data_IF_490404621010
#
_entry.id   IF_490404621010
#
_cell.length_a   1.000
_cell.length_b   1.000
_cell.length_c   1.000
_cell.angle_alpha   90.00
_cell.angle_beta   90.00
_cell.angle_gamma   90.00
#
_symmetry.space_group_name_H-M   'P 1'
#
loop_
_entity.id
_entity.type
_entity.pdbx_description
1 polymer ?
#
# COMPACT_ATOMS: atom_id res chain seq x y z
N UNK A 1 -66.67 -3.17 -49.83
CA UNK A 1 -67.24 -3.45 -50.79
C UNK A 1 -66.77 -2.94 -51.97
N UNK A 2 -65.19 -3.70 -52.60
CA UNK A 2 -64.56 -3.39 -54.18
C UNK A 2 -63.76 -2.19 -54.46
N UNK A 3 -63.09 -2.34 -54.87
CA UNK A 3 -61.95 -3.29 -55.80
C UNK A 3 -60.49 -2.31 -55.84
N UNK A 4 -59.58 -3.25 -55.82
CA UNK A 4 -58.27 -3.24 -56.19
C UNK A 4 -57.75 -2.97 -57.25
N UNK A 5 -56.43 -2.31 -57.38
CA UNK A 5 -55.79 -2.48 -58.52
C UNK A 5 -54.02 -2.18 -58.33
N UNK A 6 -53.33 -2.96 -59.07
CA UNK A 6 -52.88 -3.46 -58.72
C UNK A 6 -51.32 -3.02 -60.04
N UNK A 7 -49.82 -2.40 -59.33
CA UNK A 7 -48.43 -3.18 -59.94
C UNK A 7 -47.70 -2.30 -60.74
N UNK A 8 -46.90 -1.56 -59.98
CA UNK A 8 -46.15 -1.69 -61.08
C UNK A 8 -44.29 -1.59 -60.63
N UNK A 9 -43.45 -2.64 -60.29
CA UNK A 9 -42.60 -2.61 -59.57
C UNK A 9 -41.30 -1.53 -60.42
N UNK A 10 -40.30 -0.55 -59.54
CA UNK A 10 -39.54 0.06 -60.05
C UNK A 10 -37.85 -0.32 -59.31
N UNK A 11 -37.16 -1.09 -59.43
CA UNK A 11 -36.06 -1.32 -58.30
C UNK A 11 -35.02 0.01 -59.12
N UNK A 12 -35.01 0.60 -57.94
CA UNK A 12 -33.38 1.47 -57.47
C UNK A 12 -32.18 0.85 -57.51
N UNK A 13 -30.73 0.84 -57.41
CA UNK A 13 -29.95 -0.11 -57.75
C UNK A 13 -29.17 0.38 -56.70
N UNK A 14 -28.79 -0.95 -55.68
CA UNK A 14 -27.64 -0.77 -54.84
C UNK A 14 -26.37 -0.83 -54.81
N UNK A 15 -26.11 0.47 -54.10
CA UNK A 15 -24.42 0.84 -54.72
C UNK A 15 -23.69 -0.74 -53.95
N UNK A 16 -23.32 -1.84 -54.67
CA UNK A 16 -21.98 -2.63 -54.47
C UNK A 16 -20.88 -1.96 -53.79
N UNK A 17 -20.65 -2.35 -52.49
CA UNK A 17 -19.22 -2.04 -51.54
C UNK A 17 -18.57 -3.07 -52.24
N UNK A 18 -17.89 -3.41 -53.19
CA UNK A 18 -16.46 -4.24 -52.70
C UNK A 18 -15.30 -4.07 -52.32
N UNK A 19 -14.68 -4.92 -51.71
CA UNK A 19 -13.49 -4.01 -50.59
C UNK A 19 -12.23 -4.02 -51.80
N UNK A 20 -11.83 -3.06 -51.40
CA UNK A 20 -9.95 -2.32 -51.95
C UNK A 20 -9.17 -3.39 -50.67
N UNK A 21 -8.55 -3.83 -52.07
CA UNK A 21 -7.04 -4.52 -51.92
C UNK A 21 -6.06 -3.82 -50.57
N UNK A 22 -5.83 -5.01 -50.03
CA UNK A 22 -4.68 -5.00 -48.90
C UNK A 22 -3.08 -4.26 -49.64
N UNK A 23 -2.46 -3.90 -48.94
CA UNK A 23 -1.16 -3.78 -49.54
C UNK A 23 -0.17 -4.05 -48.02
N UNK A 24 0.18 -5.20 -47.76
CA UNK A 24 1.34 -5.40 -47.32
C UNK A 24 2.11 -4.92 -46.08
N UNK A 25 1.52 -5.26 -44.75
CA UNK A 25 2.43 -4.73 -43.62
C UNK A 25 3.91 -5.40 -43.08
N UNK A 26 4.74 -4.57 -43.79
CA UNK A 26 6.20 -4.22 -43.52
C UNK A 26 7.01 -3.12 -43.36
N UNK A 27 7.74 -3.33 -42.46
CA UNK A 27 8.19 -2.21 -41.21
C UNK A 27 8.57 -1.05 -41.48
N UNK A 28 7.57 -0.15 -41.72
CA UNK A 28 7.78 1.41 -41.88
C UNK A 28 8.91 1.67 -40.39
N UNK A 29 9.85 2.48 -40.91
CA UNK A 29 10.66 3.04 -40.01
C UNK A 29 10.06 4.37 -39.19
N UNK A 30 10.46 4.37 -38.05
CA UNK A 30 10.33 5.57 -36.94
C UNK A 30 10.69 6.58 -37.76
N UNK A 31 9.48 7.61 -37.99
CA UNK A 31 10.51 8.70 -38.30
C UNK A 31 11.43 9.75 -37.21
N UNK A 32 12.38 10.36 -37.71
CA UNK A 32 13.71 10.80 -36.71
C UNK A 32 13.04 12.27 -35.80
N UNK A 33 12.07 12.43 -36.71
CA UNK A 33 11.63 13.88 -35.43
C UNK A 33 10.79 13.98 -35.28
N UNK A 34 10.46 12.46 -34.72
CA UNK A 34 8.81 11.80 -34.36
C UNK A 34 7.99 13.05 -33.45
N UNK A 35 6.74 13.50 -34.05
CA UNK A 35 5.80 13.58 -33.86
C UNK A 35 4.67 12.55 -33.97
N UNK A 36 4.49 11.58 -32.46
CA UNK A 36 3.47 10.27 -32.48
C UNK A 36 2.07 10.87 -32.35
N UNK A 37 1.47 9.74 -32.73
CA UNK A 37 -0.30 9.72 -33.19
C UNK A 37 -0.51 9.25 -31.53
N UNK A 38 -1.67 9.51 -30.63
CA UNK A 38 -2.01 8.94 -29.03
C UNK A 38 -2.09 7.56 -29.07
N UNK A 39 -2.35 6.92 -30.40
CA UNK A 39 -2.15 5.54 -30.71
C UNK A 39 -1.09 4.90 -30.12
N UNK A 40 0.20 5.09 -31.22
CA UNK A 40 1.79 4.76 -30.93
C UNK A 40 1.40 5.51 -30.00
N UNK A 41 1.61 6.55 -29.17
CA UNK A 41 2.08 7.32 -27.62
C UNK A 41 1.76 5.97 -27.00
N UNK A 42 0.47 5.32 -26.93
CA UNK A 42 -0.17 4.50 -26.02
C UNK A 42 0.61 3.21 -26.32
N UNK A 43 1.11 2.64 -27.00
CA UNK A 43 1.60 1.61 -27.51
C UNK A 43 3.32 1.54 -26.70
N UNK A 44 3.80 2.96 -26.81
CA UNK A 44 5.06 3.16 -26.06
C UNK A 44 5.16 3.39 -24.66
N UNK A 45 4.06 3.85 -24.25
CA UNK A 45 4.07 4.57 -22.76
C UNK A 45 3.33 3.06 -22.06
N UNK A 46 3.03 2.09 -22.64
CA UNK A 46 1.76 1.26 -21.81
C UNK A 46 0.48 2.04 -21.03
N UNK A 47 0.09 3.06 -21.42
CA UNK A 47 -0.61 3.52 -20.73
C UNK A 47 -2.05 3.78 -22.21
N UNK A 48 -3.16 3.38 -21.31
CA UNK A 48 -4.26 3.18 -21.95
C UNK A 48 -4.99 4.68 -22.77
N UNK A 49 -5.30 4.52 -24.29
CA UNK A 49 -5.62 6.16 -24.93
C UNK A 49 -6.41 6.71 -23.90
N UNK A 50 -7.37 6.51 -23.03
CA UNK A 50 -8.51 7.01 -22.42
C UNK A 50 -8.08 7.60 -20.85
N UNK A 51 -7.32 6.69 -20.93
CA UNK A 51 -6.11 7.66 -19.28
C UNK A 51 -5.19 8.41 -20.42
N UNK A 52 -4.35 8.44 -21.25
CA UNK A 52 -4.00 9.77 -21.78
C UNK A 52 -4.39 11.10 -21.78
N UNK A 53 -5.66 10.66 -22.67
CA UNK A 53 -6.57 12.14 -22.45
C UNK A 53 -7.04 12.75 -21.17
N UNK A 54 -7.64 12.08 -19.98
CA UNK A 54 -7.89 11.89 -18.84
C UNK A 54 -6.36 13.02 -18.17
N UNK A 55 -5.63 12.64 -18.12
CA UNK A 55 -4.23 13.11 -17.88
C UNK A 55 -3.87 14.33 -18.23
N UNK A 56 -3.94 14.62 -19.61
CA UNK A 56 -3.76 15.89 -20.50
C UNK A 56 -5.22 16.66 -19.95
N UNK A 57 -5.92 16.66 -19.81
CA UNK A 57 -7.57 17.55 -19.74
C UNK A 57 -7.51 17.37 -18.24
N UNK A 58 -7.73 16.94 -16.99
CA UNK A 58 -7.51 17.25 -15.70
C UNK A 58 -6.18 17.50 -15.12
N UNK A 59 -4.96 17.21 -15.26
CA UNK A 59 -3.58 17.49 -14.86
C UNK A 59 -2.39 17.88 -15.92
N UNK A 60 -3.11 18.29 -16.82
CA UNK A 60 -2.20 18.96 -18.27
C UNK A 60 -0.42 18.54 -17.85
N UNK A 61 -0.65 17.63 -17.91
CA UNK A 61 0.47 16.12 -18.00
C UNK A 61 1.61 16.33 -19.86
N UNK A 62 0.65 16.65 -20.13
CA UNK A 62 1.56 16.83 -21.57
C UNK A 62 0.31 17.74 -22.43
N UNK A 63 0.82 18.70 -23.25
CA UNK A 63 0.08 19.57 -23.93
C UNK A 63 0.85 19.19 -25.54
N UNK A 64 -0.05 18.18 -25.95
CA UNK A 64 0.01 17.83 -27.51
C UNK A 64 -0.24 19.30 -28.40
N UNK A 65 0.77 19.38 -29.43
CA UNK A 65 0.37 20.04 -30.75
C UNK A 65 -0.88 19.39 -31.88
N UNK A 66 -1.66 20.20 -32.21
CA UNK A 66 -2.76 19.40 -33.03
C UNK A 66 -2.37 20.46 -34.37
N UNK A 67 -2.35 19.13 -35.14
CA UNK A 67 -2.58 19.79 -36.89
C UNK A 67 -3.42 20.18 -36.85
N UNK A 68 -3.29 21.21 -38.49
CA UNK A 68 -3.99 21.55 -39.38
C UNK A 68 -5.77 20.31 -38.99
N UNK A 69 -5.62 19.57 -38.98
CA UNK A 69 -6.62 18.47 -38.83
C UNK A 69 -7.44 17.96 -37.58
N UNK A 70 -7.43 19.12 -37.03
CA UNK A 70 -7.46 18.60 -35.50
C UNK A 70 -7.07 17.30 -34.74
N UNK A 71 -5.97 16.84 -35.35
CA UNK A 71 -5.44 15.56 -35.01
C UNK A 71 -4.28 15.87 -33.69
N UNK A 72 -4.41 15.44 -32.41
CA UNK A 72 -3.01 15.17 -31.51
C UNK A 72 -2.31 15.09 -31.95
N UNK A 73 -0.69 15.22 -31.97
CA UNK A 73 0.38 15.15 -32.10
C UNK A 73 1.15 15.13 -30.53
N UNK A 74 2.36 14.25 -30.24
CA UNK A 74 2.95 14.01 -29.40
C UNK A 74 4.30 14.02 -29.75
N UNK A 75 5.34 15.11 -29.01
CA UNK A 75 6.70 14.83 -29.01
C UNK A 75 7.26 13.77 -28.59
N UNK A 76 8.36 13.41 -28.71
CA UNK A 76 9.57 12.43 -27.90
C UNK A 76 9.36 12.91 -26.37
N UNK A 77 9.71 14.05 -26.30
CA UNK A 77 9.81 14.60 -24.68
C UNK A 77 7.80 14.42 -23.69
N UNK A 78 7.31 13.97 -24.60
CA UNK A 78 5.93 14.19 -24.29
C UNK A 78 5.44 12.68 -23.70
N UNK A 79 6.44 11.74 -24.47
CA UNK A 79 6.76 10.40 -24.58
C UNK A 79 7.22 10.22 -23.21
N UNK A 80 8.16 10.92 -23.14
CA UNK A 80 9.46 10.70 -21.93
C UNK A 80 8.55 10.96 -20.51
N UNK A 81 7.81 12.12 -20.34
CA UNK A 81 7.30 12.63 -19.49
C UNK A 81 5.76 11.69 -18.89
N UNK A 82 5.28 11.01 -19.91
CA UNK A 82 4.21 10.26 -19.63
C UNK A 82 4.77 8.71 -18.78
N UNK A 83 6.16 8.56 -19.73
CA UNK A 83 6.38 7.08 -19.00
C UNK A 83 7.24 7.36 -17.49
N UNK A 84 7.64 8.24 -17.35
CA UNK A 84 7.99 8.95 -15.96
C UNK A 84 6.84 9.01 -14.92
N UNK A 85 5.74 9.71 -15.52
CA UNK A 85 4.58 9.42 -14.42
C UNK A 85 3.75 8.32 -14.14
N UNK A 86 4.42 7.46 -15.28
CA UNK A 86 3.10 6.03 -15.10
C UNK A 86 4.02 5.08 -14.45
N UNK A 87 5.49 5.64 -14.48
CA UNK A 87 6.74 4.52 -13.29
C UNK A 87 6.19 5.21 -11.61
N UNK A 88 5.94 6.60 -11.79
CA UNK A 88 5.49 7.09 -10.42
C UNK A 88 4.42 6.61 -9.85
N UNK A 89 2.95 6.65 -10.68
CA UNK A 89 1.62 5.81 -10.80
C UNK A 89 1.95 4.65 -10.54
N UNK A 90 2.64 4.30 -11.35
CA UNK A 90 2.73 2.56 -11.04
C UNK A 90 3.08 1.99 -9.84
N UNK A 91 4.05 3.09 -9.23
CA UNK A 91 4.75 2.66 -7.80
C UNK A 91 3.97 3.11 -6.63
N UNK A 92 2.29 3.28 -7.04
CA UNK A 92 1.60 3.86 -6.07
C UNK A 92 1.43 5.29 -5.97
N UNK A 93 1.96 6.27 -6.60
CA UNK A 93 1.82 7.38 -6.44
C UNK A 93 0.57 8.16 -6.85
N UNK A 94 -0.56 8.98 -6.25
CA UNK A 94 -1.45 9.80 -6.79
C UNK A 94 -1.39 10.44 -8.01
N UNK A 95 -1.44 10.26 -8.81
CA UNK A 95 -1.38 11.19 -9.80
C UNK A 95 -1.13 12.47 -9.34
N UNK A 96 -2.53 13.11 -9.22
CA UNK A 96 -2.75 14.35 -8.69
C UNK A 96 -1.12 15.19 -7.83
N UNK A 97 -0.71 14.28 -7.18
CA UNK A 97 0.61 14.55 -6.78
C UNK A 97 1.70 14.32 -7.07
N UNK A 98 1.89 13.47 -8.66
CA UNK A 98 2.98 13.56 -8.97
C UNK A 98 2.84 14.44 -10.73
N UNK A 99 1.50 14.96 -11.13
CA UNK A 99 0.96 15.90 -12.49
C UNK A 99 1.94 17.22 -12.11
N UNK A 100 1.91 17.79 -11.13
CA UNK A 100 2.50 18.78 -10.89
C UNK A 100 4.06 19.39 -10.54
N UNK A 101 4.94 18.42 -10.61
CA UNK A 101 6.38 17.66 -10.74
C UNK A 101 6.60 18.17 -12.03
N UNK A 102 7.89 18.80 -12.05
CA UNK A 102 8.97 18.48 -12.97
C UNK A 102 9.58 17.64 -13.38
N UNK A 103 10.23 16.99 -14.45
CA UNK A 103 10.53 15.77 -15.11
C UNK A 103 11.75 15.82 -13.82
N UNK A 104 12.76 16.67 -13.34
CA UNK A 104 13.94 16.78 -12.73
C UNK A 104 13.40 16.72 -11.21
N UNK A 105 11.95 16.76 -10.96
CA UNK A 105 11.83 16.80 -9.48
C UNK A 105 11.20 15.52 -9.49
N UNK A 106 10.42 14.56 -10.37
CA UNK A 106 10.04 13.59 -10.85
C UNK A 106 11.38 12.24 -10.11
N UNK A 107 12.51 12.69 -11.17
CA UNK A 107 13.28 11.95 -11.58
C UNK A 107 13.91 11.77 -10.19
N UNK A 108 14.33 12.72 -9.09
CA UNK A 108 14.89 13.45 -7.89
C UNK A 108 14.41 12.81 -6.67
N UNK A 109 12.77 12.81 -6.63
CA UNK A 109 11.73 12.81 -5.73
C UNK A 109 11.41 11.39 -5.85
N UNK A 110 11.41 10.11 -6.71
CA UNK A 110 11.37 8.99 -7.29
C UNK A 110 12.08 7.88 -8.03
N UNK A 111 13.11 8.75 -8.48
CA UNK A 111 14.59 8.20 -8.97
C UNK A 111 15.62 8.87 -7.92
N UNK A 112 15.71 8.70 -7.00
CA UNK A 112 16.79 9.05 -5.83
C UNK A 112 16.77 9.16 -4.59
N UNK A 113 17.00 7.83 -4.15
CA UNK A 113 17.96 7.52 -2.76
C UNK A 113 18.77 7.09 -3.89
N UNK A 114 20.03 7.23 -3.59
CA UNK A 114 21.61 6.39 -3.80
C UNK A 114 21.02 4.79 -3.18
N UNK A 115 21.53 4.14 -4.31
CA UNK A 115 21.30 2.72 -3.58
C UNK A 115 22.44 3.00 -2.37
N UNK A 116 22.58 2.74 -1.36
CA UNK A 116 23.73 2.14 -0.14
C UNK A 116 24.05 0.89 -0.65
N UNK A 117 24.40 0.88 -1.71
CA UNK A 117 25.09 -0.70 -2.09
C UNK A 117 26.02 -1.30 -0.56
N UNK A 118 25.36 -1.76 0.15
CA UNK A 118 26.13 -2.14 1.22
C UNK A 118 25.17 -3.52 1.48
N UNK A 119 24.46 -4.58 0.28
CA UNK A 119 24.87 -6.27 -0.01
C UNK A 119 24.75 -6.87 -1.08
N UNK A 120 26.26 -6.36 -1.65
CA UNK A 120 26.72 -7.78 -2.30
C UNK A 120 26.53 -9.02 -1.71
N UNK A 121 25.02 -9.69 -2.07
CA UNK A 121 25.16 -11.08 -1.72
C UNK A 121 23.79 -11.60 -2.32
N UNK A 122 24.21 -12.06 -3.66
CA UNK A 122 23.46 -13.68 -4.16
C UNK A 122 22.11 -13.51 -3.55
N UNK A 123 20.89 -12.62 -3.47
CA UNK A 123 20.18 -12.67 -2.89
C UNK A 123 18.89 -12.83 -3.99
N UNK A 124 18.39 -13.86 -4.51
CA UNK A 124 16.96 -13.68 -5.18
C UNK A 124 15.78 -13.74 -3.87
N UNK A 125 15.01 -13.05 -3.88
CA UNK A 125 13.94 -12.36 -3.75
C UNK A 125 13.42 -13.92 -3.19
N UNK A 126 13.28 -14.28 -1.99
CA UNK A 126 12.54 -15.83 -1.09
C UNK A 126 10.95 -15.56 -0.98
N UNK A 127 10.16 -16.01 -1.56
CA UNK A 127 8.69 -16.04 -1.42
C UNK A 127 8.13 -17.12 -1.12
N UNK A 128 7.32 -16.94 0.11
CA UNK A 128 6.32 -17.96 0.69
C UNK A 128 5.21 -17.57 -0.21
N UNK A 129 4.43 -18.61 -0.55
CA UNK A 129 3.37 -18.31 -1.03
C UNK A 129 2.07 -19.26 -0.79
N UNK A 130 0.78 -18.32 -0.16
CA UNK A 130 -0.25 -19.46 0.47
C UNK A 130 -1.43 -19.91 -0.39
N UNK A 131 -1.41 -20.56 -1.31
CA UNK A 131 -2.40 -21.54 -2.16
C UNK A 131 -1.96 -22.13 -3.28
N UNK A 132 -2.04 -23.40 -2.93
CA UNK A 132 -1.58 -24.67 -3.99
C UNK A 132 -1.23 -24.21 -5.67
N UNK A 133 -2.55 -23.69 -5.95
CA UNK A 133 -3.00 -23.22 -7.74
C UNK A 133 -1.82 -21.98 -7.98
N UNK A 134 -1.79 -21.23 -7.02
CA UNK A 134 -0.73 -19.95 -7.11
C UNK A 134 0.69 -20.29 -7.24
N UNK A 135 0.80 -20.90 -6.16
CA UNK A 135 2.22 -21.73 -6.37
C UNK A 135 2.40 -22.38 -7.29
N UNK A 136 2.00 -22.92 -8.02
CA UNK A 136 2.60 -23.96 -9.00
C UNK A 136 2.60 -23.33 -10.11
N UNK A 137 1.69 -22.57 -10.48
CA UNK A 137 2.00 -21.32 -11.70
C UNK A 137 3.07 -20.44 -11.63
N UNK A 138 3.41 -20.12 -10.28
CA UNK A 138 4.47 -19.38 -9.78
C UNK A 138 6.04 -20.20 -10.31
N UNK A 139 5.72 -21.41 -9.43
CA UNK A 139 7.13 -22.23 -9.50
C UNK A 139 7.62 -22.27 -11.33
N UNK A 140 6.82 -22.77 -11.43
CA UNK A 140 6.52 -22.76 -13.39
C UNK A 140 7.21 -21.68 -13.72
N UNK A 141 6.80 -20.31 -13.65
CA UNK A 141 6.85 -19.39 -14.36
C UNK A 141 8.48 -18.72 -13.67
N UNK A 142 8.79 -18.86 -12.65
CA UNK A 142 10.03 -18.19 -12.15
C UNK A 142 11.10 -19.56 -11.81
N UNK A 143 10.92 -20.77 -12.82
CA UNK A 143 12.45 -21.39 -12.68
C UNK A 143 13.33 -20.83 -13.51
N UNK A 144 13.27 -20.05 -14.40
CA UNK A 144 14.68 -19.26 -15.10
C UNK A 144 14.78 -17.98 -14.77
N UNK A 145 14.25 -17.51 -13.74
CA UNK A 145 14.66 -16.34 -13.09
C UNK A 145 15.36 -16.42 -12.20
N UNK A 146 16.27 -15.37 -11.83
CA UNK A 146 17.32 -15.23 -11.54
C UNK A 146 17.50 -14.13 -9.94
N UNK A 147 16.35 -13.29 -10.14
CA UNK A 147 15.96 -12.34 -9.26
C UNK A 147 14.82 -12.79 -8.20
N UNK A 148 13.62 -13.59 -8.37
CA UNK A 148 12.84 -14.17 -7.53
C UNK A 148 12.90 -15.72 -7.30
N UNK A 149 12.92 -16.85 -6.32
CA UNK A 149 12.26 -17.76 -5.77
C UNK A 149 10.93 -18.23 -4.79
N UNK A 150 10.33 -18.69 -5.58
CA UNK A 150 9.33 -19.84 -4.54
C UNK A 150 10.24 -20.40 -3.62
N UNK A 151 10.48 -20.24 -2.02
CA UNK A 151 11.31 -20.85 -1.08
C UNK A 151 10.21 -21.83 -0.12
N UNK A 152 8.90 -21.45 0.20
CA UNK A 152 8.17 -22.13 0.78
C UNK A 152 7.10 -22.19 0.03
N UNK A 153 5.68 -23.13 0.40
CA UNK A 153 4.56 -23.05 -0.34
C UNK A 153 3.66 -23.85 1.09
N UNK A 154 2.35 -23.00 1.29
CA UNK A 154 1.30 -23.74 2.64
C UNK A 154 -0.06 -23.90 1.62
N UNK A 155 -0.22 -24.64 1.41
CA UNK A 155 -1.94 -25.04 0.63
C UNK A 155 -2.87 -23.96 0.70
N UNK A 156 -2.73 -23.16 2.03
CA UNK A 156 -3.74 -22.52 2.68
C UNK A 156 -3.53 -21.89 3.24
N UNK A 157 -3.43 -20.31 3.79
CA UNK A 157 -3.18 -18.98 5.01
C UNK A 157 -3.35 -20.30 6.29
N UNK A 158 -2.66 -20.37 6.94
CA UNK A 158 -2.73 -21.00 8.25
C UNK A 158 -3.25 -19.82 9.65
N UNK A 159 -4.74 -20.77 10.05
CA UNK A 159 -5.27 -19.76 11.25
C UNK A 159 -4.65 -20.00 12.98
N UNK A 160 -3.69 -20.76 12.67
CA UNK A 160 -2.87 -20.81 14.36
C UNK A 160 -1.28 -21.54 14.01
N UNK A 161 -0.56 -21.16 14.58
CA UNK A 161 1.00 -22.05 14.30
C UNK A 161 1.97 -20.94 12.98
N UNK A 162 2.40 -19.89 13.39
CA UNK A 162 2.81 -19.14 12.41
C UNK A 162 4.88 -19.32 12.91
N UNK A 163 5.33 -19.79 14.35
CA UNK A 163 6.16 -19.60 14.62
C UNK A 163 7.32 -20.70 14.10
N UNK A 164 6.48 -21.89 13.14
CA UNK A 164 7.30 -22.57 12.15
C UNK A 164 7.69 -22.18 10.72
N UNK A 165 7.37 -21.06 10.88
CA UNK A 165 7.47 -20.47 9.19
C UNK A 165 9.40 -19.83 9.02
N UNK A 166 9.52 -20.26 8.13
CA UNK A 166 11.03 -19.38 7.53
C UNK A 166 10.83 -18.47 7.21
N UNK A 167 12.13 -17.51 7.15
CA UNK A 167 12.27 -16.33 6.93
C UNK A 167 12.34 -16.16 5.43
N UNK A 168 11.03 -15.16 5.11
CA UNK A 168 11.12 -14.23 3.76
C UNK A 168 11.10 -13.52 3.60
N UNK A 169 10.87 -13.14 2.26
CA UNK A 169 11.51 -11.50 1.93
C UNK A 169 10.13 -11.10 1.59
N UNK A 170 9.23 -11.76 1.06
CA UNK A 170 7.79 -11.88 0.43
C UNK A 170 7.02 -12.72 0.83
N UNK A 171 5.65 -12.51 0.89
CA UNK A 171 4.33 -13.14 1.50
C UNK A 171 3.62 -13.00 0.02
N UNK A 172 2.79 -14.05 -0.27
CA UNK A 172 2.10 -14.08 -1.28
C UNK A 172 0.79 -14.76 -0.56
N UNK A 173 0.00 -14.23 -0.86
CA UNK A 173 -1.45 -15.26 -0.33
C UNK A 173 -2.48 -15.33 -1.59
N UNK A 174 -2.95 -16.28 -1.77
CA UNK A 174 -4.33 -16.45 -2.69
C UNK A 174 -5.71 -16.21 -1.54
N UNK A 175 -5.87 -15.52 -1.71
CA UNK A 175 -7.34 -15.33 -1.65
C UNK A 175 -8.59 -14.86 -2.12
N UNK A 176 -9.45 -16.20 -2.85
CA UNK A 176 -10.57 -16.32 -3.73
C UNK A 176 -11.49 -15.01 -3.42
N UNK A 177 -12.22 -14.96 -2.56
CA UNK A 177 -12.54 -14.26 -1.88
C UNK A 177 -11.85 -13.40 -0.41
N UNK A 178 -11.76 -12.32 -0.22
CA UNK A 178 -11.54 -11.11 0.56
C UNK A 178 -12.92 -10.74 1.63
N UNK A 179 -13.00 -12.10 2.67
CA UNK A 179 -13.36 -12.10 3.86
C UNK A 179 -12.92 -10.68 5.06
N UNK A 180 -14.11 -10.82 5.57
CA UNK A 180 -13.81 -9.64 7.13
C UNK A 180 -12.83 -10.15 8.10
N UNK A 181 -12.39 -11.62 7.54
CA UNK A 181 -11.57 -12.60 8.99
C UNK A 181 -9.68 -12.13 8.66
N UNK A 182 -9.74 -12.56 6.97
CA UNK A 182 -8.22 -12.40 6.19
C UNK A 182 -7.56 -11.44 6.57
N UNK A 183 -8.31 -9.70 7.22
CA UNK A 183 -7.19 -8.85 7.78
C UNK A 183 -6.32 -9.09 8.83
N UNK A 184 -7.30 -9.95 10.13
CA UNK A 184 -6.87 -11.08 11.02
C UNK A 184 -5.60 -11.71 10.91
N UNK A 185 -5.93 -12.77 10.25
CA UNK A 185 -5.02 -13.44 9.78
C UNK A 185 -3.55 -12.97 9.30
N UNK A 186 -4.14 -11.73 8.09
CA UNK A 186 -2.65 -11.34 7.59
C UNK A 186 -2.04 -10.34 8.66
N UNK A 187 -2.50 -10.02 9.76
CA UNK A 187 -2.04 -9.12 10.79
C UNK A 187 -0.84 -10.26 11.71
N UNK A 188 -1.28 -11.23 12.06
CA UNK A 188 -0.96 -12.25 13.05
C UNK A 188 0.59 -13.12 11.72
N UNK A 189 0.40 -13.19 10.84
CA UNK A 189 1.38 -13.63 9.63
C UNK A 189 2.58 -12.36 9.49
N UNK A 190 2.22 -11.19 9.39
CA UNK A 190 3.23 -9.99 9.91
C UNK A 190 3.98 -9.83 10.84
N UNK A 191 3.06 -10.18 11.79
CA UNK A 191 3.98 -10.44 12.84
C UNK A 191 5.23 -11.79 13.20
N UNK A 192 4.37 -12.52 12.71
CA UNK A 192 5.40 -13.72 13.06
C UNK A 192 6.20 -13.82 11.91
N UNK A 193 5.95 -13.48 10.43
CA UNK A 193 7.18 -13.55 9.13
C UNK A 193 7.58 -11.99 9.49
N UNK A 194 8.56 -11.64 9.33
CA UNK A 194 8.92 -10.62 9.63
C UNK A 194 9.19 -9.73 7.93
N UNK A 195 8.75 -10.06 6.63
CA UNK A 195 8.36 -10.04 5.27
C UNK A 195 8.21 -8.64 5.29
N UNK A 196 8.72 -7.85 4.38
CA UNK A 196 8.64 -6.23 4.13
C UNK A 196 7.74 -6.39 3.42
N UNK A 197 7.53 -7.46 2.29
CA UNK A 197 6.00 -7.29 1.61
C UNK A 197 5.03 -8.12 1.83
N UNK A 198 3.47 -8.03 2.12
CA UNK A 198 3.04 -8.94 1.79
C UNK A 198 1.88 -8.16 0.65
N UNK A 199 1.63 -9.09 -0.05
CA UNK A 199 0.62 -9.58 -1.27
C UNK A 199 -0.62 -10.42 -1.33
N UNK A 200 -1.89 -9.68 -1.61
CA UNK A 200 -3.17 -10.80 -2.07
C UNK A 200 -2.97 -10.42 -2.63
N UNK A 201 -3.59 -12.11 -3.34
CA UNK A 201 -4.09 -11.83 -4.98
C UNK A 201 -5.52 -12.04 -4.78
N UNK A 202 -6.49 -11.79 -5.42
CA UNK A 202 -8.07 -11.85 -4.69
C UNK A 202 -9.40 -11.74 -6.16
N UNK A 203 -9.68 -13.31 -6.46
CA UNK A 203 -11.00 -12.95 -7.74
C UNK A 203 -11.89 -11.84 -7.07
N UNK A 204 -12.78 -12.13 -5.44
CA UNK A 204 -13.70 -11.16 -5.47
C UNK A 204 -13.40 -10.62 -4.17
N UNK A 205 -13.36 -9.22 -3.72
CA UNK A 205 -13.57 -8.24 -2.92
C UNK A 205 -13.96 -7.55 -2.73
N UNK A 206 -14.89 -7.17 -1.51
CA UNK A 206 -15.42 -5.80 -1.39
C UNK A 206 -14.72 -4.58 -1.08
N UNK A 207 -14.99 -3.60 -0.87
CA UNK A 207 -14.73 -2.04 -0.92
C UNK A 207 -14.16 -2.15 0.53
N UNK A 208 -14.31 -2.33 1.61
CA UNK A 208 -14.31 -2.23 2.95
C UNK A 208 -13.05 -3.26 3.13
N UNK A 209 -13.59 -4.38 2.72
CA UNK A 209 -12.31 -5.44 3.01
C UNK A 209 -10.71 -5.22 2.46
N UNK A 210 -11.02 -4.52 1.33
CA UNK A 210 -9.96 -3.56 0.30
C UNK A 210 -9.17 -2.63 1.07
N UNK A 211 -9.94 -1.41 2.04
CA UNK A 211 -9.82 -0.41 2.02
C UNK A 211 -8.78 -0.95 3.60
N UNK A 212 -9.14 -1.69 4.32
CA UNK A 212 -8.71 -2.16 5.17
C UNK A 212 -7.23 -3.33 5.04
N UNK A 213 -6.91 -3.76 4.10
CA UNK A 213 -5.66 -4.32 3.92
C UNK A 213 -4.84 -3.15 3.22
N UNK A 214 -5.09 -2.12 2.74
CA UNK A 214 -4.53 -1.27 1.91
C UNK A 214 -3.80 0.00 3.70
N UNK A 215 -5.21 -0.38 4.10
CA UNK A 215 -4.56 0.50 5.70
C UNK A 215 -3.48 -0.26 6.53
N UNK A 216 -3.52 -1.34 6.04
CA UNK A 216 -2.56 -2.34 6.72
C UNK A 216 -1.16 -2.54 5.85
N UNK A 217 -0.94 -1.60 5.32
CA UNK A 217 0.05 -1.50 4.61
C UNK A 217 0.18 -2.92 2.90
N UNK A 218 -0.79 -4.13 3.04
CA UNK A 218 -1.30 -5.01 2.45
C UNK A 218 -1.20 -4.45 0.72
N UNK A 219 -0.36 -4.91 0.40
CA UNK A 219 -0.80 -4.90 -1.29
C UNK A 219 -2.11 -6.06 -1.64
N UNK A 220 -3.19 -5.05 -2.16
CA UNK A 220 -3.95 -6.59 -2.95
C UNK A 220 -4.30 -5.93 -4.69
N UNK A 221 -4.27 -7.21 -5.07
CA UNK A 221 -4.46 -7.35 -6.17
C UNK A 221 -4.98 -8.26 -6.73
N UNK A 222 -5.95 -8.15 -7.83
CA UNK A 222 -6.77 -8.77 -8.52
C UNK A 222 -6.40 -9.64 -9.40
N UNK A 223 -7.15 -10.72 -8.77
CA UNK A 223 -6.83 -12.19 -10.15
C UNK A 223 -7.54 -11.63 -11.40
N UNK A 224 -6.86 -12.52 -12.38
CA UNK A 224 -5.47 -12.93 -13.02
C UNK A 224 -4.70 -12.32 -12.78
N UNK A 225 -3.73 -12.35 -12.29
CA UNK A 225 -2.18 -11.46 -11.79
C UNK A 225 -1.07 -12.43 -13.14
N UNK A 226 -0.46 -11.68 -13.74
CA UNK A 226 1.18 -12.65 -14.77
C UNK A 226 1.60 -12.23 -13.17
N UNK A 227 2.51 -13.33 -13.61
CA UNK A 227 3.70 -13.98 -12.72
C UNK A 227 4.82 -13.03 -12.75
N UNK A 228 5.29 -12.18 -14.17
CA UNK A 228 5.88 -11.42 -14.19
C UNK A 228 5.78 -9.90 -13.38
N UNK A 229 4.83 -9.51 -13.14
CA UNK A 229 4.33 -8.62 -12.78
C UNK A 229 4.45 -9.02 -11.11
N UNK A 230 4.14 -9.58 -10.62
CA UNK A 230 4.13 -10.29 -9.40
C UNK A 230 5.32 -10.36 -9.23
N UNK A 231 6.62 -11.15 -9.58
CA UNK A 231 7.71 -10.65 -9.75
C UNK A 231 8.59 -9.24 -9.28
N UNK A 232 8.08 -8.54 -10.46
CA UNK A 232 8.58 -7.09 -10.52
C UNK A 232 7.98 -6.22 -8.88
N UNK A 233 7.16 -6.54 -8.44
CA UNK A 233 6.51 -6.26 -7.15
C UNK A 233 7.14 -6.49 -5.96
N UNK A 234 7.34 -8.12 -6.12
CA UNK A 234 8.26 -8.47 -5.09
C UNK A 234 9.90 -8.09 -4.96
N UNK A 235 9.94 -7.30 -5.96
CA UNK A 235 11.62 -6.94 -6.13
C UNK A 235 11.35 -5.36 -5.56
N UNK A 236 11.14 -4.42 -6.37
CA UNK A 236 10.55 -3.30 -5.68
C UNK A 236 10.22 -3.00 -4.00
N UNK A 237 9.54 -4.07 -3.68
CA UNK A 237 9.32 -3.60 -2.10
C UNK A 237 10.39 -3.87 -1.33
N UNK A 238 11.57 -4.89 -2.16
CA UNK A 238 12.77 -5.14 -1.48
C UNK A 238 13.71 -4.32 -1.85
N UNK A 239 13.45 -3.34 -2.66
CA UNK A 239 14.57 -2.49 -3.05
C UNK A 239 14.05 -0.95 -2.39
N UNK A 240 12.89 -1.05 -1.67
CA UNK A 240 12.42 0.08 -0.47
C UNK A 240 12.94 -0.94 1.07
N UNK A 241 13.85 -0.33 1.29
CA UNK A 241 14.58 -0.57 2.64
C UNK A 241 13.39 -0.05 3.98
N UNK A 242 12.90 -0.90 4.40
CA UNK A 242 11.86 -0.03 5.42
C UNK A 242 12.37 1.11 6.12
N UNK A 243 12.08 1.67 6.38
CA UNK A 243 13.02 2.93 7.27
C UNK A 243 12.84 2.17 8.63
N UNK A 244 13.98 2.44 9.25
CA UNK A 244 14.01 1.22 10.39
C UNK A 244 13.21 1.74 11.57
N UNK A 245 12.14 1.43 11.79
CA UNK A 245 10.84 2.29 12.24
C UNK A 245 11.44 2.81 13.39
N UNK A 246 11.15 4.37 13.46
CA UNK A 246 11.60 5.53 14.46
C UNK A 246 11.20 5.13 15.91
N UNK A 247 12.64 5.54 16.45
CA UNK A 247 12.35 4.60 18.29
C UNK A 247 10.87 4.39 18.78
N UNK A 248 10.13 5.84 18.39
CA UNK A 248 8.75 5.76 18.12
C UNK A 248 7.88 4.87 17.63
N UNK A 249 7.88 4.55 16.64
CA UNK A 249 7.06 3.79 15.90
C UNK A 249 7.56 1.86 16.90
N UNK A 250 8.84 1.88 16.72
CA UNK A 250 9.89 0.69 17.80
C UNK A 250 8.87 0.63 19.16
N UNK A 251 8.70 1.17 20.06
CA UNK A 251 7.87 1.69 20.93
C UNK A 251 6.74 1.48 21.08
N UNK A 252 6.08 2.02 19.78
CA UNK A 252 4.45 1.89 19.70
C UNK A 252 4.02 0.50 19.45
N UNK A 253 5.13 -0.46 18.91
CA UNK A 253 4.62 -1.52 18.37
C UNK A 253 4.81 -3.06 19.76
N UNK A 254 5.27 -2.49 20.90
CA UNK A 254 4.94 -2.83 21.58
C UNK A 254 3.78 -2.58 23.09
N UNK A 255 3.67 -3.63 23.64
CA UNK A 255 2.26 -3.12 24.44
C UNK A 255 3.17 -2.70 25.67
N UNK A 256 2.83 -1.44 26.30
CA UNK A 256 3.14 -0.95 27.49
C UNK A 256 2.27 -2.01 28.92
N UNK A 257 3.51 -2.14 30.09
CA UNK A 257 3.70 -2.92 31.24
C UNK A 257 2.08 -2.50 31.61
N UNK A 258 1.13 -3.45 32.24
CA UNK A 258 0.03 -3.20 33.17
C UNK A 258 0.31 -2.31 33.95
N UNK A 259 -0.51 -1.79 34.07
CA UNK A 259 -0.97 -0.38 34.96
C UNK A 259 -0.02 -1.04 36.83
N UNK A 260 0.87 -0.35 37.19
CA UNK A 260 1.23 -0.40 38.17
C UNK A 260 0.61 -0.15 39.72
N UNK A 261 0.17 1.29 39.41
CA UNK A 261 -0.95 1.84 40.81
C UNK A 261 -2.18 1.88 40.39
N UNK A 262 -3.85 1.90 40.84
CA UNK A 262 -4.59 2.09 41.07
C UNK A 262 -4.96 3.05 41.46
N UNK A 263 -6.46 3.61 40.61
CA UNK A 263 -6.64 4.86 40.81
C UNK A 263 -6.82 5.22 42.58
N UNK A 264 -7.40 4.25 43.37
CA UNK A 264 -7.13 4.77 44.57
C UNK A 264 -6.21 4.82 45.78
N UNK A 265 -5.21 4.42 45.20
CA UNK A 265 -3.50 5.02 45.62
C UNK A 265 -3.12 6.11 45.29
N UNK A 266 -2.96 6.52 43.62
CA UNK A 266 -2.78 7.60 43.35
C UNK A 266 -3.64 8.76 43.68
N UNK A 267 -4.83 8.85 44.29
CA UNK A 267 -5.65 9.95 44.64
C UNK A 267 -5.14 10.10 46.04
N UNK A 268 -4.83 8.98 46.70
CA UNK A 268 -4.28 8.70 48.15
C UNK A 268 -3.08 9.69 47.88
N UNK A 269 -2.16 9.36 47.26
CA UNK A 269 -0.59 9.80 47.32
C UNK A 269 -1.11 11.27 46.66
N UNK A 270 -1.84 11.66 45.76
CA UNK A 270 -1.74 13.03 45.45
C UNK A 270 -2.41 13.87 46.46
N UNK A 271 -2.67 13.51 47.48
CA UNK A 271 -3.10 14.58 48.92
C UNK A 271 -2.25 14.30 50.01
N UNK A 272 -1.46 13.42 49.67
CA UNK A 272 -0.37 13.65 50.80
C UNK A 272 0.15 14.89 51.30
N UNK A 273 0.34 15.24 52.51
CA UNK A 273 0.50 16.56 52.93
C UNK A 273 2.42 16.31 52.75
N UNK A 274 3.26 16.79 51.87
CA UNK A 274 4.16 16.55 51.40
C UNK A 274 5.33 16.93 52.96
N UNK A 275 6.11 16.33 52.97
CA UNK A 275 7.32 16.65 54.00
C UNK A 275 8.38 17.01 53.38
N UNK A 276 8.21 17.99 52.41
CA UNK A 276 9.69 18.21 51.80
C UNK A 276 8.87 19.35 50.95
N UNK A 277 9.72 20.23 50.93
CA UNK A 277 9.47 22.29 50.31
C UNK A 277 9.11 21.37 48.45
N UNK A 278 9.24 20.40 48.07
CA UNK A 278 8.41 19.80 46.93
C UNK A 278 7.24 19.22 46.59
N UNK A 279 5.99 19.46 45.86
CA UNK A 279 4.88 18.44 45.76
C UNK A 279 5.11 17.39 44.52
N UNK A 280 6.51 17.31 43.94
CA UNK A 280 6.67 16.14 43.52
C UNK A 280 5.62 15.14 43.15
N UNK A 281 5.59 14.53 44.30
CA UNK A 281 4.82 13.05 44.46
C UNK A 281 3.68 13.23 43.67
N UNK A 282 2.64 14.17 44.51
CA UNK A 282 1.70 14.93 44.31
C UNK A 282 1.43 15.11 42.93
N UNK A 283 2.28 15.99 42.00
CA UNK A 283 2.03 16.13 40.84
C UNK A 283 2.16 15.15 39.78
N UNK A 284 3.07 14.24 39.96
CA UNK A 284 3.84 13.12 39.38
C UNK A 284 2.16 11.83 39.17
N UNK A 285 1.54 11.79 40.49
CA UNK A 285 0.39 10.97 40.57
C UNK A 285 -0.82 11.61 39.93
N UNK A 286 -0.69 12.83 40.12
CA UNK A 286 -1.99 13.56 38.92
C UNK A 286 -1.83 13.01 37.52
N UNK A 287 -0.43 13.58 37.23
CA UNK A 287 0.26 13.09 35.70
C UNK A 287 -0.17 11.35 35.72
N UNK A 288 -0.07 10.60 36.17
CA UNK A 288 -0.19 8.87 36.39
C UNK A 288 -1.92 8.72 36.09
N UNK A 289 -2.83 9.50 36.51
CA UNK A 289 -4.51 9.48 37.03
C UNK A 289 -4.73 10.36 35.60
N UNK A 290 -4.00 11.16 34.97
CA UNK A 290 -5.00 11.66 33.99
C UNK A 290 -4.14 10.83 32.87
N UNK A 291 -3.36 9.98 32.52
CA UNK A 291 -2.86 9.25 31.47
C UNK A 291 -3.78 8.03 31.69
N UNK A 292 -4.06 7.53 32.88
CA UNK A 292 -5.14 6.59 33.16
C UNK A 292 -6.75 6.60 32.31
N UNK A 293 -7.22 7.96 32.37
CA UNK A 293 -8.22 8.61 32.13
C UNK A 293 -7.88 9.13 30.63
N UNK A 294 -6.94 8.97 30.13
CA UNK A 294 -6.85 9.14 28.36
C UNK A 294 -6.59 8.22 28.36
N UNK A 295 -6.10 6.98 28.78
CA UNK A 295 -6.09 5.77 27.99
C UNK A 295 -7.39 5.27 28.05
N UNK A 296 -8.03 5.21 28.73
CA UNK A 296 -9.33 4.40 28.90
C UNK A 296 -10.32 5.18 27.69
N UNK A 297 -10.03 6.68 28.02
CA UNK A 297 -11.36 7.70 26.89
C UNK A 297 -10.56 7.51 25.29
N UNK A 298 -9.66 6.90 25.16
CA UNK A 298 -8.81 6.66 23.27
C UNK A 298 -9.24 5.21 23.25
N UNK A 299 -9.61 3.97 24.28
CA UNK A 299 -10.01 2.79 24.09
C UNK A 299 -12.00 2.71 23.91
N UNK A 300 -12.59 3.50 24.50
CA UNK A 300 -13.63 3.59 24.56
C UNK A 300 -14.34 4.55 23.53
N UNK A 301 -13.21 4.77 22.81
CA UNK A 301 -13.64 6.43 21.35
C UNK A 301 -14.39 5.61 20.60
N UNK A 302 -15.62 6.09 20.21
CA UNK A 302 -16.08 5.40 18.68
C UNK A 302 -15.12 6.12 17.76
N UNK A 303 -14.17 5.38 16.91
CA UNK A 303 -14.03 6.15 15.95
C UNK A 303 -14.88 6.01 14.08
N UNK A 304 -15.16 7.05 13.61
CA UNK A 304 -16.28 7.32 12.49
C UNK A 304 -15.40 6.82 11.51
N UNK A 305 -14.40 6.37 11.63
CA UNK A 305 -13.54 6.01 10.21
C UNK A 305 -12.24 5.85 10.17
N UNK A 306 -11.72 4.82 9.03
CA UNK A 306 -10.82 3.76 9.92
C UNK A 306 -9.08 4.50 10.04
N UNK A 307 -8.95 5.83 9.00
CA UNK A 307 -8.09 6.78 10.04
C UNK A 307 -8.15 7.01 11.00
N UNK A 308 -9.16 7.64 11.96
CA UNK A 308 -9.16 7.99 13.28
C UNK A 308 -9.15 6.58 13.93
N UNK A 309 -9.86 5.51 13.84
CA UNK A 309 -9.30 4.22 14.86
C UNK A 309 -8.05 3.97 14.71
N UNK A 310 -6.64 4.42 13.76
CA UNK A 310 -5.59 4.02 13.69
C UNK A 310 -4.74 4.82 14.59
N UNK A 311 -5.00 6.09 14.41
CA UNK A 311 -4.85 7.74 15.83
C UNK A 311 -5.00 6.92 16.95
N UNK A 312 -6.28 7.04 17.37
CA UNK A 312 -6.92 6.19 18.39
C UNK A 312 -6.17 5.06 19.10
N UNK A 313 -5.48 3.96 18.45
CA UNK A 313 -4.82 2.95 18.76
C UNK A 313 -3.47 3.76 18.87
N UNK A 314 -3.00 4.28 18.14
CA UNK A 314 -1.61 4.83 17.98
C UNK A 314 -1.64 5.90 19.94
N UNK A 315 -2.52 6.43 19.91
CA UNK A 315 -2.91 7.57 20.94
C UNK A 315 -2.55 6.72 22.45
N UNK A 316 -3.56 5.67 22.27
CA UNK A 316 -3.84 4.64 23.37
C UNK A 316 -2.15 4.24 23.93
N UNK A 317 -1.69 3.66 22.77
CA UNK A 317 -0.05 2.91 23.19
C UNK A 317 0.92 4.05 23.27
N UNK A 318 0.72 4.91 22.84
CA UNK A 318 1.61 6.39 23.28
C UNK A 318 1.72 6.38 24.65
N UNK A 319 0.14 6.99 25.41
CA UNK A 319 0.17 6.55 26.15
C UNK A 319 -0.06 6.42 27.93
N UNK A 320 -0.30 4.83 27.41
CA UNK A 320 0.16 3.48 27.97
C UNK A 320 1.85 3.59 28.49
N UNK A 321 2.65 3.89 27.24
CA UNK A 321 4.01 3.95 27.57
C UNK A 321 4.49 5.38 28.23
N UNK A 322 3.83 5.95 28.17
CA UNK A 322 4.19 7.24 28.82
C UNK A 322 3.99 7.02 30.61
N UNK A 323 2.31 6.25 30.76
CA UNK A 323 1.90 5.72 32.45
C UNK A 323 3.09 5.03 32.55
N UNK A 324 3.15 4.09 32.00
CA UNK A 324 4.95 2.82 32.71
C UNK A 324 5.66 3.89 32.84
N UNK A 325 6.32 4.40 32.25
CA UNK A 325 7.36 5.37 32.51
C UNK A 325 7.34 6.04 33.25
N UNK A 326 6.03 7.03 33.23
CA UNK A 326 5.95 8.20 34.71
C UNK A 326 5.69 7.44 35.78
N UNK A 327 5.11 6.24 35.83
CA UNK A 327 4.98 4.97 37.10
C UNK A 327 6.53 4.33 37.76
N UNK A 328 7.45 4.30 36.94
CA UNK A 328 8.83 3.86 37.18
C UNK A 328 9.22 5.13 38.30
N UNK A 329 9.15 6.65 37.30
CA UNK A 329 9.56 7.20 38.03
C UNK A 329 8.56 7.85 39.23
N UNK A 330 7.47 7.44 39.66
CA UNK A 330 6.92 7.62 40.52
C UNK A 330 7.38 6.98 41.72
N UNK A 331 7.70 5.47 41.61
CA UNK A 331 8.30 3.95 42.58
C UNK A 331 9.88 4.81 42.32
N UNK A 332 10.13 5.63 42.09
CA UNK A 332 11.42 5.58 42.67
C UNK A 332 11.60 6.69 43.20
N UNK A 333 10.86 7.30 43.24
CA UNK A 333 10.43 8.95 43.97
C UNK A 333 9.75 8.61 45.07
N UNK A 334 8.88 8.01 45.14
CA UNK A 334 8.38 7.26 46.48
C UNK A 334 8.93 6.55 47.42
N UNK A 335 10.08 5.56 46.79
CA UNK A 335 11.22 4.66 47.31
C UNK A 335 12.43 6.01 47.93
N UNK A 336 12.46 7.14 47.82
CA UNK A 336 13.39 8.35 47.78
C UNK A 336 12.44 8.92 48.97
N UNK A 337 11.33 9.40 49.43
CA UNK A 337 10.96 9.83 50.35
C UNK A 337 10.60 8.70 51.68
N UNK A 338 10.36 7.13 50.93
CA UNK A 338 10.44 6.24 52.10
C UNK A 338 8.80 5.83 51.89
N UNK A 339 7.66 6.13 50.87
CA UNK A 339 6.44 6.00 50.94
C UNK A 339 6.44 4.44 50.43
N UNK A 340 5.39 3.43 50.66
CA UNK A 340 5.76 2.42 50.34
C UNK A 340 4.86 2.00 49.63
N UNK A 341 4.81 1.29 48.38
CA UNK A 341 4.16 0.52 47.59
C UNK A 341 2.96 -0.06 47.85
N UNK A 342 1.41 0.45 47.54
CA UNK A 342 0.75 -1.02 47.22
C UNK A 342 0.79 -1.99 47.37
N UNK A 343 0.51 -2.66 48.05
CA UNK A 343 0.56 -4.49 48.32
C UNK A 343 -0.34 -5.11 47.22
N UNK A 344 0.21 -5.07 45.63
CA UNK A 344 -0.99 -5.91 44.72
C UNK A 344 -1.68 -6.81 45.35
#
# INVERSE_FOLDING_TARGET
MKVSASKATRSKPIKSIAPSSAPTDAPTSAPIDGLYRIATVSKLTGIPVQTIRVWETRHTVVQPTRTASNVRMYRRADIERLTLIKAAVDAGHAIGTVASLTDRQIKARFNSAPVRTTRARDARCRVLVCGAALASVLKAAWQSRSDVRVQSTLPHLPTADFESLPSVDAVIVDAPVVGNALPAALRQLRAAIKAPVVIVVYGLGNRQALARLDAANIIALAAPIDPAQLARICQLGLAIEPAPPTAFSQMLMHSAAPRRFDDAFLLQLSQMPSQVQCECPNHLADLVNKLNAFERYSLECESVNVKDAAMHAMMYSASGHCREFLEEVLRRLMAHEGIAEPTT
#
